data_IF_633244588661
#
_entry.id   IF_633244588661
#
_cell.length_a   1.000
_cell.length_b   1.000
_cell.length_c   1.000
_cell.angle_alpha   90.00
_cell.angle_beta   90.00
_cell.angle_gamma   90.00
#
_symmetry.space_group_name_H-M   'P 1'
#
loop_
_entity.id
_entity.type
_entity.pdbx_description
1 polymer ?
#
# COMPACT_ATOMS: atom_id res chain seq x y z
N UNK A 1 -39.40 5.29 43.34
CA UNK A 1 -38.90 4.47 43.08
C UNK A 1 -39.44 4.33 41.44
N UNK A 2 -38.20 4.62 40.54
CA UNK A 2 -38.88 5.06 39.25
C UNK A 2 -37.91 4.17 38.15
N UNK A 3 -38.42 3.01 38.04
CA UNK A 3 -37.28 1.81 37.60
C UNK A 3 -37.84 2.24 36.29
N UNK A 4 -37.20 2.87 35.26
CA UNK A 4 -37.77 2.35 33.92
C UNK A 4 -37.28 1.13 33.31
N UNK A 5 -38.24 0.17 32.78
CA UNK A 5 -37.43 -0.94 32.08
C UNK A 5 -36.47 -0.64 30.81
N UNK A 6 -35.68 -0.77 31.18
CA UNK A 6 -34.42 -0.84 29.90
C UNK A 6 -34.69 -1.74 28.72
N UNK A 7 -35.40 -1.23 27.39
CA UNK A 7 -35.25 -2.28 26.89
C UNK A 7 -33.82 -2.72 25.92
N UNK A 8 -33.68 -4.01 26.47
CA UNK A 8 -31.99 -4.73 26.46
C UNK A 8 -31.88 -5.51 24.96
N UNK A 9 -33.89 -5.86 24.22
CA UNK A 9 -33.78 -6.13 23.38
C UNK A 9 -33.65 -5.28 21.71
N UNK A 10 -33.96 -4.01 21.76
CA UNK A 10 -34.34 -3.45 20.83
C UNK A 10 -32.13 -3.15 20.43
N UNK A 11 -31.60 -3.23 21.72
CA UNK A 11 -29.92 -2.68 22.26
C UNK A 11 -29.60 -3.80 21.53
N UNK A 12 -30.03 -5.14 21.86
CA UNK A 12 -29.10 -6.78 21.21
C UNK A 12 -29.83 -6.48 19.75
N UNK A 13 -30.37 -6.40 19.16
CA UNK A 13 -30.73 -6.71 17.82
C UNK A 13 -30.31 -5.24 16.82
N UNK A 14 -29.70 -4.04 17.33
CA UNK A 14 -28.83 -3.28 16.70
C UNK A 14 -27.09 -3.30 17.30
N UNK A 15 -27.28 -4.43 17.90
CA UNK A 15 -25.61 -4.85 17.98
C UNK A 15 -25.08 -6.28 17.32
N UNK A 16 -26.36 -6.54 17.23
CA UNK A 16 -25.99 -7.80 16.10
C UNK A 16 -26.14 -7.45 14.75
N UNK A 17 -26.75 -6.08 13.82
CA UNK A 17 -26.66 -5.52 12.93
C UNK A 17 -25.31 -5.05 12.32
N UNK A 18 -25.10 -4.39 13.48
CA UNK A 18 -23.61 -3.86 13.56
C UNK A 18 -22.67 -4.58 13.45
N UNK A 19 -22.54 -5.56 14.23
CA UNK A 19 -21.79 -6.90 13.87
C UNK A 19 -21.96 -7.84 12.55
N UNK A 20 -22.70 -7.78 11.93
CA UNK A 20 -23.27 -8.35 10.66
C UNK A 20 -22.30 -7.30 10.03
N UNK A 21 -22.56 -5.67 9.82
CA UNK A 21 -22.07 -4.73 9.09
C UNK A 21 -20.57 -4.66 8.99
N UNK A 22 -20.19 -4.95 9.85
CA UNK A 22 -18.17 -4.81 10.31
C UNK A 22 -18.25 -6.03 9.90
N UNK A 23 -18.81 -7.15 10.12
CA UNK A 23 -18.24 -8.46 9.37
C UNK A 23 -17.98 -8.37 7.73
N UNK A 24 -19.23 -7.86 6.87
CA UNK A 24 -19.52 -7.53 5.51
C UNK A 24 -18.27 -6.66 5.04
N UNK A 25 -18.01 -5.62 5.79
CA UNK A 25 -16.65 -4.67 5.65
C UNK A 25 -15.57 -5.00 5.25
N UNK A 26 -15.35 -5.89 6.19
CA UNK A 26 -14.12 -6.56 6.48
C UNK A 26 -13.86 -7.59 5.96
N UNK A 27 -14.91 -8.32 5.19
CA UNK A 27 -14.99 -9.62 3.86
C UNK A 27 -14.57 -8.27 2.76
N UNK A 28 -15.01 -7.29 2.11
CA UNK A 28 -15.04 -6.95 1.42
C UNK A 28 -13.30 -6.19 1.58
N UNK A 29 -13.35 -5.48 1.91
CA UNK A 29 -11.43 -5.30 2.49
C UNK A 29 -10.29 -5.97 2.25
N UNK A 30 -10.82 -7.42 2.58
CA UNK A 30 -10.26 -8.52 2.18
C UNK A 30 -9.95 -8.72 0.66
N UNK A 31 -11.44 -9.59 0.36
CA UNK A 31 -11.25 -9.18 -1.00
C UNK A 31 -10.77 -8.33 -1.92
N UNK A 32 -10.91 -6.34 -1.76
CA UNK A 32 -9.87 -5.72 -2.65
C UNK A 32 -8.45 -6.01 -2.07
N UNK A 33 -8.18 -6.21 -1.05
CA UNK A 33 -6.45 -6.91 -0.17
C UNK A 33 -5.96 -7.98 -1.70
N UNK A 34 -6.57 -9.03 -1.49
CA UNK A 34 -6.39 -9.87 -2.13
C UNK A 34 -6.56 -9.78 -3.65
N UNK A 35 -7.12 -8.84 -4.48
CA UNK A 35 -6.65 -8.47 -5.83
C UNK A 35 -5.74 -7.26 -5.95
N UNK A 36 -5.72 -6.39 -4.91
CA UNK A 36 -4.69 -5.49 -5.26
C UNK A 36 -2.65 -6.34 -5.20
N UNK A 37 -3.15 -7.74 -4.29
CA UNK A 37 -1.80 -8.88 -4.33
C UNK A 37 -1.86 -9.36 -5.08
N UNK A 38 -2.61 -9.95 -6.30
CA UNK A 38 -2.64 -10.65 -7.28
C UNK A 38 -1.99 -9.66 -8.61
N UNK A 39 -2.44 -8.33 -8.69
CA UNK A 39 -1.68 -7.28 -9.95
C UNK A 39 -0.47 -6.89 -9.10
N UNK A 40 0.30 -6.76 -8.06
CA UNK A 40 1.25 -6.60 -7.99
C UNK A 40 2.46 -7.68 -7.60
N UNK A 41 1.64 -8.89 -7.90
CA UNK A 41 2.48 -10.22 -8.02
C UNK A 41 2.88 -10.49 -10.03
N UNK A 42 1.65 -10.09 -10.82
CA UNK A 42 2.28 -9.72 -11.77
C UNK A 42 2.69 -8.55 -12.39
N UNK A 43 2.78 -7.74 -11.74
CA UNK A 43 3.96 -6.30 -12.06
C UNK A 43 5.28 -7.43 -12.02
N UNK A 44 5.47 -7.40 -10.17
CA UNK A 44 6.54 -7.77 -9.93
C UNK A 44 7.41 -8.85 -11.37
N UNK A 45 6.01 -9.85 -11.44
CA UNK A 45 6.75 -11.09 -12.29
C UNK A 45 7.24 -10.63 -13.73
N UNK A 46 6.70 -9.42 -14.37
CA UNK A 46 6.47 -8.87 -15.60
C UNK A 46 8.31 -7.39 -15.23
N UNK A 47 8.56 -6.87 -13.95
CA UNK A 47 9.70 -5.88 -13.93
C UNK A 47 10.66 -6.98 -13.84
N UNK A 48 10.67 -8.29 -13.31
CA UNK A 48 11.68 -9.41 -13.30
C UNK A 48 12.05 -9.98 -14.32
N UNK A 49 10.82 -9.87 -15.48
CA UNK A 49 11.53 -11.04 -16.65
C UNK A 49 11.99 -9.96 -17.25
N UNK A 50 11.71 -8.63 -17.38
CA UNK A 50 12.47 -8.17 -18.20
C UNK A 50 13.73 -7.48 -18.16
N UNK A 51 14.88 -7.44 -17.94
CA UNK A 51 16.17 -6.72 -17.56
C UNK A 51 15.68 -5.35 -18.39
N UNK A 52 16.29 -4.30 -17.13
CA UNK A 52 15.97 -2.71 -16.96
C UNK A 52 17.49 -2.53 -17.80
N UNK A 53 17.16 -1.85 -19.21
CA UNK A 53 18.13 -1.76 -19.70
C UNK A 53 18.55 -0.27 -19.81
N UNK A 54 17.72 0.48 -19.24
CA UNK A 54 18.20 2.39 -19.38
C UNK A 54 18.31 2.38 -17.46
N UNK A 55 18.96 3.86 -17.52
CA UNK A 55 19.06 4.50 -15.69
C UNK A 55 17.70 4.55 -15.16
N UNK A 56 16.80 5.19 -16.16
CA UNK A 56 15.42 5.51 -15.84
C UNK A 56 14.78 4.45 -15.62
N UNK A 57 14.63 3.33 -15.96
CA UNK A 57 14.07 1.73 -15.90
C UNK A 57 14.46 1.12 -14.69
N UNK A 58 16.25 1.70 -14.19
CA UNK A 58 16.59 1.29 -13.08
C UNK A 58 15.86 1.88 -11.63
N UNK A 59 16.15 3.23 -12.60
CA UNK A 59 15.42 3.82 -11.07
C UNK A 59 14.01 3.63 -10.70
N UNK A 60 12.89 3.41 -11.60
CA UNK A 60 11.52 2.98 -11.36
C UNK A 60 11.39 1.44 -10.36
N UNK A 61 12.21 0.92 -10.99
CA UNK A 61 12.54 -0.38 -10.29
C UNK A 61 12.82 -0.43 -8.86
N UNK A 62 13.86 0.53 -8.71
CA UNK A 62 14.56 0.52 -7.42
C UNK A 62 13.63 1.52 -6.26
N UNK A 63 12.80 2.38 -6.69
CA UNK A 63 11.85 3.49 -6.34
C UNK A 63 10.74 2.16 -5.83
N UNK A 64 10.10 1.85 -6.65
CA UNK A 64 8.52 0.56 -6.45
C UNK A 64 9.26 -0.28 -5.10
N UNK A 65 10.41 -0.75 -4.80
CA UNK A 65 11.43 -2.02 -3.96
C UNK A 65 11.41 -1.08 -3.00
N UNK A 66 12.16 0.35 -2.75
CA UNK A 66 11.99 1.34 -1.70
C UNK A 66 10.56 1.49 -1.14
N UNK A 67 9.59 2.16 -1.83
CA UNK A 67 8.16 1.93 -1.28
C UNK A 67 7.77 0.80 -0.75
N UNK A 68 8.00 -0.58 -1.35
CA UNK A 68 7.27 -2.16 -0.51
C UNK A 68 8.27 -1.54 0.60
N UNK A 69 9.52 -1.84 0.22
CA UNK A 69 10.09 -1.71 1.96
C UNK A 69 9.86 -0.96 2.93
N UNK A 70 9.22 0.42 2.56
CA UNK A 70 8.98 1.44 3.75
C UNK A 70 8.03 1.06 4.14
N UNK A 71 7.36 0.15 3.50
CA UNK A 71 5.62 -0.64 4.63
C UNK A 71 5.89 -1.52 5.46
N UNK A 72 7.10 -2.24 5.70
CA UNK A 72 7.75 -3.33 6.17
C UNK A 72 7.66 -2.62 8.04
N UNK A 73 7.83 -3.47 8.67
CA UNK A 73 8.03 -3.28 10.26
C UNK A 73 9.60 -2.89 9.91
N UNK A 74 10.39 -3.73 9.67
CA UNK A 74 12.17 -3.37 9.17
C UNK A 74 12.24 -1.98 8.86
N UNK A 75 11.16 -1.21 7.85
CA UNK A 75 11.62 -0.43 7.76
C UNK A 75 10.76 0.99 8.68
N UNK A 76 9.62 0.81 9.66
CA UNK A 76 9.66 1.75 10.56
C UNK A 76 10.47 2.26 11.66
N UNK A 77 11.72 2.11 12.21
CA UNK A 77 12.43 2.95 12.36
C UNK A 77 12.42 4.42 12.21
N UNK A 78 12.77 5.12 12.87
CA UNK A 78 12.84 6.77 12.29
C UNK A 78 13.64 7.51 11.39
N UNK A 79 14.98 6.82 12.09
CA UNK A 79 15.72 6.94 10.75
C UNK A 79 16.16 6.36 9.24
N UNK A 80 15.81 5.34 9.33
CA UNK A 80 15.17 4.35 7.85
C UNK A 80 14.17 5.52 7.03
N UNK A 81 13.16 5.81 7.59
CA UNK A 81 11.92 6.35 7.42
C UNK A 81 12.65 7.36 6.84
N UNK A 82 13.25 8.66 7.44
CA UNK A 82 13.99 9.06 7.09
C UNK A 82 14.77 9.32 5.56
N UNK A 83 15.66 8.45 6.11
CA UNK A 83 16.70 8.28 4.65
C UNK A 83 15.78 7.61 3.57
N UNK A 84 14.65 6.57 3.76
CA UNK A 84 13.93 6.42 2.32
C UNK A 84 13.25 7.45 2.05
N UNK A 85 12.82 7.79 2.43
CA UNK A 85 12.46 9.37 2.21
C UNK A 85 13.18 10.41 1.61
N UNK A 86 14.20 10.85 1.86
CA UNK A 86 15.12 11.00 0.89
C UNK A 86 15.74 10.65 -0.78
N UNK A 87 15.95 9.33 -0.32
CA UNK A 87 16.32 8.48 -1.62
C UNK A 87 15.38 8.42 -2.98
N UNK A 88 13.83 8.36 -2.29
CA UNK A 88 12.62 8.84 -3.22
C UNK A 88 12.68 9.83 -3.62
N UNK A 89 13.29 11.11 -2.65
CA UNK A 89 12.84 12.27 -3.64
C UNK A 89 14.49 12.41 -4.58
N UNK A 90 15.24 12.24 -4.15
CA UNK A 90 16.07 12.08 -4.57
C UNK A 90 16.45 11.31 -6.37
N UNK A 91 15.78 10.27 -6.57
CA UNK A 91 15.26 9.18 -7.39
C UNK A 91 14.02 9.66 -8.20
N UNK A 92 12.95 10.70 -7.73
CA UNK A 92 11.71 11.60 -8.40
C UNK A 92 12.86 12.51 -9.19
N UNK A 93 13.51 13.05 -8.66
CA UNK A 93 14.64 14.31 -9.27
C UNK A 93 15.39 13.66 -10.64
N UNK A 94 15.78 12.22 -10.18
CA UNK A 94 16.09 11.71 -11.67
C UNK A 94 15.38 11.37 -12.58
N UNK A 95 14.33 11.00 -12.26
CA UNK A 95 13.71 10.41 -13.42
C UNK A 95 12.42 11.39 -13.98
N UNK A 96 12.62 12.46 -13.15
CA UNK A 96 12.35 13.96 -14.34
C UNK A 96 13.59 15.05 -14.49
N UNK A 97 14.47 14.28 -14.78
CA UNK A 97 15.30 14.72 -15.41
C UNK A 97 15.48 14.86 -16.78
N UNK A 98 15.31 15.63 -17.56
CA UNK A 98 15.04 15.41 -19.28
C UNK A 98 16.43 15.33 -20.07
N UNK A 99 17.41 15.45 -19.24
CA UNK A 99 18.65 14.99 -19.72
C UNK A 99 18.93 13.25 -19.79
N UNK A 100 18.03 12.41 -19.06
CA UNK A 100 18.10 11.06 -18.95
C UNK A 100 17.10 10.39 -19.54
N UNK A 101 16.20 11.59 -20.36
CA UNK A 101 14.92 10.65 -21.13
C UNK A 101 15.61 10.87 -22.84
N UNK A 102 16.41 11.46 -23.26
CA UNK A 102 16.84 11.59 -24.81
C UNK A 102 17.66 10.17 -25.51
N UNK A 103 16.88 9.41 -26.15
CA UNK A 103 17.68 8.94 -26.44
C UNK A 103 19.33 8.87 -27.23
N UNK A 104 20.41 8.74 -26.57
CA UNK A 104 21.82 8.58 -26.92
C UNK A 104 21.52 8.20 -28.62
N UNK A 105 21.80 9.17 -29.39
CA UNK A 105 22.13 9.35 -30.97
C UNK A 105 23.14 9.08 -31.21
#
# INVERSE_FOLDING_TARGET
MTDEPVELDSHRGMNAQRHTVVRRRLQEVKADQAAIRIRQDDLEMHLHASPATTLLEIAAKAKYLLQLFASTAEAKHPRRQDLIASSLKEIDALLNDPKLTQPQT
#
